data_IF_404225752946
#
_entry.id   IF_404225752946
#
_cell.length_a   1.000
_cell.length_b   1.000
_cell.length_c   1.000
_cell.angle_alpha   90.00
_cell.angle_beta   90.00
_cell.angle_gamma   90.00
#
_symmetry.space_group_name_H-M   'P 1'
#
loop_
_entity.id
_entity.type
_entity.pdbx_description
1 polymer ?
#
# COMPACT_ATOMS: atom_id res chain seq x y z
N UNK A 1 34.63 -19.60 31.03
CA UNK A 1 33.57 -18.77 30.99
C UNK A 1 32.65 -18.57 29.88
N UNK A 2 31.48 -19.38 29.42
CA UNK A 2 30.26 -19.05 28.59
C UNK A 2 29.72 -17.61 28.78
N UNK A 3 29.58 -16.99 28.28
CA UNK A 3 28.25 -15.59 28.66
C UNK A 3 27.24 -16.44 27.80
N UNK A 4 25.55 -16.72 29.01
CA UNK A 4 25.02 -17.45 28.69
C UNK A 4 23.77 -15.51 27.67
N UNK A 5 23.45 -15.84 26.52
CA UNK A 5 22.92 -14.78 26.15
C UNK A 5 21.48 -14.74 26.72
N UNK A 6 21.30 -13.54 27.20
CA UNK A 6 19.57 -13.08 27.57
C UNK A 6 18.52 -14.39 26.62
N UNK A 7 17.64 -14.92 27.34
CA UNK A 7 16.89 -15.15 26.60
C UNK A 7 15.63 -13.49 25.92
N UNK A 8 14.91 -13.83 24.62
CA UNK A 8 14.75 -12.41 24.31
C UNK A 8 13.17 -12.90 24.48
N UNK A 9 12.22 -13.68 25.08
CA UNK A 9 11.24 -13.99 25.31
C UNK A 9 10.54 -12.74 25.91
N UNK A 10 9.77 -11.62 25.71
CA UNK A 10 8.63 -10.80 25.98
C UNK A 10 8.12 -11.40 27.44
N UNK A 11 7.77 -11.03 28.20
CA UNK A 11 6.99 -11.14 29.41
C UNK A 11 5.37 -11.70 28.77
N UNK A 12 4.70 -12.15 29.49
CA UNK A 12 3.79 -12.60 28.94
C UNK A 12 2.34 -11.88 28.79
N UNK A 13 2.22 -11.79 27.73
CA UNK A 13 1.38 -10.80 27.06
C UNK A 13 -0.27 -10.23 28.14
N UNK A 14 -0.31 -9.73 28.56
CA UNK A 14 -1.59 -9.80 29.23
C UNK A 14 -2.80 -10.29 28.77
N UNK A 15 -3.81 -11.26 29.30
CA UNK A 15 -4.81 -12.07 28.52
C UNK A 15 -5.75 -10.58 27.73
N UNK A 16 -6.37 -10.85 26.60
CA UNK A 16 -6.89 -10.03 26.31
C UNK A 16 -8.32 -9.52 26.54
N UNK A 17 -8.32 -8.45 26.93
CA UNK A 17 -9.00 -7.71 27.54
C UNK A 17 -10.51 -8.50 26.59
N UNK A 18 -11.35 -8.65 27.29
CA UNK A 18 -12.17 -8.99 26.15
C UNK A 18 -13.22 -7.56 25.78
N UNK A 19 -13.09 -7.60 24.92
CA UNK A 19 -13.63 -6.66 24.32
C UNK A 19 -15.01 -5.67 24.72
N UNK A 20 -15.02 -5.61 25.77
CA UNK A 20 -16.74 -4.93 25.99
C UNK A 20 -17.06 -4.31 24.94
N UNK A 21 -18.09 -4.81 24.14
CA UNK A 21 -18.27 -4.02 23.06
C UNK A 21 -18.90 -2.58 23.60
N UNK A 22 -18.49 -1.97 23.32
CA UNK A 22 -19.37 -0.36 23.82
C UNK A 22 -20.79 -0.05 24.01
N UNK A 23 -21.07 0.35 24.90
CA UNK A 23 -22.93 -0.04 25.44
C UNK A 23 -23.69 0.87 24.64
N UNK A 24 -24.47 -0.04 23.91
CA UNK A 24 -25.50 0.81 22.98
C UNK A 24 -25.42 0.22 21.54
N UNK A 25 -23.64 -0.44 20.94
CA UNK A 25 -23.75 -1.39 20.22
C UNK A 25 -24.43 -2.38 19.39
N UNK A 26 -24.81 -3.00 20.45
CA UNK A 26 -25.62 -4.32 20.57
C UNK A 26 -27.37 -4.01 20.68
N UNK A 27 -27.76 -2.73 20.72
CA UNK A 27 -29.08 -1.96 21.01
C UNK A 27 -29.31 -2.06 19.09
N UNK A 28 -28.34 -1.72 18.67
CA UNK A 28 -28.51 -1.73 17.02
C UNK A 28 -28.50 -3.39 16.35
N UNK A 29 -30.27 -3.76 15.97
CA UNK A 29 -30.42 -4.85 15.45
C UNK A 29 -29.48 -5.26 14.60
N UNK A 30 -28.69 -4.43 13.30
CA UNK A 30 -27.62 -5.37 12.49
C UNK A 30 -26.30 -5.49 13.63
N UNK A 31 -25.60 -4.76 14.21
CA UNK A 31 -24.71 -5.26 14.97
C UNK A 31 -25.03 -6.49 16.25
N UNK A 32 -25.91 -6.62 16.58
CA UNK A 32 -26.22 -7.82 17.43
C UNK A 32 -26.67 -9.14 16.68
N UNK A 33 -26.89 -9.12 15.05
CA UNK A 33 -26.94 -10.15 14.30
C UNK A 33 -25.75 -10.26 13.86
N UNK A 34 -24.29 -9.22 13.96
CA UNK A 34 -23.03 -9.87 13.73
C UNK A 34 -22.10 -10.24 14.85
N UNK A 35 -22.62 -9.79 15.81
CA UNK A 35 -22.19 -10.36 17.22
C UNK A 35 -22.54 -12.05 17.62
N UNK A 36 -23.55 -12.44 17.23
CA UNK A 36 -23.69 -13.99 16.60
C UNK A 36 -23.28 -14.46 15.88
N UNK A 37 -22.29 -13.61 14.73
CA UNK A 37 -21.91 -14.29 13.38
C UNK A 37 -22.92 -14.69 12.51
N UNK A 38 -24.61 -14.38 12.45
CA UNK A 38 -25.23 -14.72 11.89
C UNK A 38 -24.94 -13.87 10.20
N UNK A 39 -25.21 -15.39 9.09
CA UNK A 39 -25.08 -14.61 7.33
C UNK A 39 -25.64 -13.66 7.63
N UNK A 40 -25.17 -12.56 6.84
CA UNK A 40 -26.06 -11.07 6.82
C UNK A 40 -25.12 -10.56 5.55
N UNK A 41 -26.38 -10.08 4.64
CA UNK A 41 -26.12 -9.27 3.47
C UNK A 41 -26.51 -7.56 3.43
N UNK A 42 -26.18 -6.95 3.83
CA UNK A 42 -26.47 -5.43 4.42
C UNK A 42 -26.17 -4.37 2.72
N UNK A 43 -27.13 -3.39 2.76
CA UNK A 43 -26.90 -2.23 2.36
C UNK A 43 -26.85 -0.82 2.75
N UNK A 44 -26.26 -0.31 2.27
CA UNK A 44 -25.90 0.94 3.19
C UNK A 44 -26.95 2.10 2.37
N UNK A 45 -27.81 2.25 3.27
CA UNK A 45 -29.11 2.96 3.20
C UNK A 45 -29.11 4.27 3.31
N UNK A 46 -27.69 4.82 2.95
CA UNK A 46 -27.24 6.56 3.07
C UNK A 46 -26.27 6.44 1.64
N UNK A 47 -26.01 5.22 1.21
CA UNK A 47 -25.78 5.06 -0.52
C UNK A 47 -26.20 5.92 -1.46
N UNK A 48 -25.74 6.92 -2.39
CA UNK A 48 -25.82 7.82 -2.67
C UNK A 48 -25.37 7.61 -4.53
N UNK A 49 -25.35 8.45 -5.80
CA UNK A 49 -25.04 7.89 -6.64
C UNK A 49 -23.21 9.04 -6.88
N UNK A 50 -22.51 8.24 -7.43
CA UNK A 50 -21.57 8.82 -7.68
C UNK A 50 -20.82 10.41 -7.56
N UNK A 51 -21.81 10.82 -8.46
CA UNK A 51 -21.78 12.42 -8.53
C UNK A 51 -21.82 13.34 -7.48
N UNK A 52 -23.06 12.90 -6.59
CA UNK A 52 -23.18 13.04 -5.27
C UNK A 52 -21.99 12.46 -4.14
N UNK A 53 -21.44 11.39 -4.40
CA UNK A 53 -20.78 11.13 -3.40
C UNK A 53 -19.15 11.25 -3.58
N UNK A 54 -19.11 11.64 -5.02
CA UNK A 54 -17.50 12.51 -5.31
C UNK A 54 -18.01 14.37 -4.59
N UNK A 55 -18.91 14.99 -5.05
CA UNK A 55 -18.69 16.00 -4.88
C UNK A 55 -18.54 16.45 -3.04
N UNK A 56 -19.35 15.17 -2.15
CA UNK A 56 -19.65 15.33 -0.65
C UNK A 56 -18.24 15.00 -0.36
N UNK A 57 -17.22 14.57 -1.37
CA UNK A 57 -16.03 14.32 -0.67
C UNK A 57 -15.12 14.99 0.36
N UNK A 58 -14.38 14.97 0.93
CA UNK A 58 -13.19 15.55 2.28
C UNK A 58 -11.92 15.33 1.16
N UNK A 59 -11.70 14.00 0.34
CA UNK A 59 -10.31 14.30 -0.35
C UNK A 59 -10.11 15.33 -1.72
N UNK A 60 -9.43 15.95 -1.72
CA UNK A 60 -8.98 16.59 -3.05
C UNK A 60 -8.92 15.75 -4.16
N UNK A 61 -9.36 16.06 -5.04
CA UNK A 61 -9.05 15.55 -5.82
C UNK A 61 -7.30 15.86 -6.70
N UNK A 62 -6.71 16.53 -6.75
CA UNK A 62 -5.27 17.31 -6.24
C UNK A 62 -4.21 16.36 -5.87
N UNK A 63 -4.65 15.47 -5.18
CA UNK A 63 -3.88 14.54 -4.17
C UNK A 63 -3.91 13.34 -4.97
N UNK A 64 -5.28 13.17 -5.91
CA UNK A 64 -5.27 11.60 -6.33
C UNK A 64 -4.10 12.15 -7.98
N UNK A 65 -4.15 13.24 -8.64
CA UNK A 65 -3.43 13.66 -9.76
C UNK A 65 -2.37 13.78 -9.46
N UNK A 66 -1.51 14.67 -7.79
CA UNK A 66 -0.15 14.57 -7.80
C UNK A 66 0.50 12.96 -7.50
N UNK A 67 -0.43 12.56 -7.08
CA UNK A 67 -0.52 10.19 -6.45
C UNK A 67 0.10 10.24 -7.95
N UNK A 68 -0.81 10.39 -9.02
CA UNK A 68 -0.59 9.47 -10.49
C UNK A 68 0.58 9.88 -11.31
N UNK A 69 0.64 11.30 -10.81
CA UNK A 69 1.99 12.34 -11.55
C UNK A 69 3.03 11.40 -11.07
N UNK A 70 2.97 11.52 -9.66
CA UNK A 70 4.61 10.78 -8.72
C UNK A 70 4.84 9.39 -9.40
N UNK A 71 3.38 8.73 -9.49
CA UNK A 71 3.86 7.09 -10.10
C UNK A 71 4.48 7.00 -11.22
N UNK A 72 3.88 8.30 -12.05
CA UNK A 72 4.41 8.48 -13.73
C UNK A 72 5.47 8.91 -13.66
N UNK A 73 6.34 9.54 -13.23
CA UNK A 73 7.70 10.33 -13.31
C UNK A 73 8.50 9.16 -12.60
N UNK A 74 8.29 8.58 -11.90
CA UNK A 74 8.76 7.35 -11.32
C UNK A 74 9.39 5.78 -12.42
N UNK A 75 8.07 6.00 -13.42
CA UNK A 75 8.58 4.97 -14.15
C UNK A 75 9.63 4.48 -14.80
N UNK A 76 10.69 5.39 -15.36
CA UNK A 76 11.62 5.22 -15.35
C UNK A 76 12.93 4.36 -14.90
N UNK A 77 12.50 5.08 -13.55
CA UNK A 77 13.42 4.43 -12.10
C UNK A 77 12.64 2.88 -11.81
N UNK A 78 11.38 2.67 -11.97
CA UNK A 78 10.68 1.48 -11.30
C UNK A 78 11.14 0.89 -12.25
N UNK A 79 10.99 0.77 -13.61
CA UNK A 79 11.22 -0.10 -14.89
C UNK A 79 12.61 -0.72 -14.48
N UNK A 80 13.85 -0.17 -14.28
CA UNK A 80 15.43 -0.29 -13.98
C UNK A 80 15.28 -0.58 -12.97
N UNK A 81 14.68 -0.66 -11.76
CA UNK A 81 14.79 -1.39 -10.77
C UNK A 81 14.13 -2.50 -10.68
N UNK A 82 13.08 -2.94 -10.72
CA UNK A 82 12.00 -3.71 -10.86
C UNK A 82 11.97 -4.75 -12.10
N UNK A 83 12.92 -5.53 -12.35
CA UNK A 83 12.49 -6.23 -13.98
C UNK A 83 11.14 -6.87 -14.57
N UNK A 84 10.20 -7.01 -13.30
CA UNK A 84 8.74 -7.81 -13.49
C UNK A 84 8.07 -5.85 -14.30
N UNK A 85 8.84 -5.02 -14.03
CA UNK A 85 7.91 -3.25 -14.90
C UNK A 85 8.09 -3.40 -16.08
N UNK A 86 9.68 -3.93 -16.32
CA UNK A 86 10.42 -3.51 -17.57
C UNK A 86 9.59 -3.19 -19.05
N UNK A 87 8.39 -4.71 -19.57
CA UNK A 87 8.06 -4.43 -20.43
C UNK A 87 6.45 -3.26 -20.23
N UNK A 88 5.88 -3.15 -19.16
CA UNK A 88 5.08 -2.23 -19.15
C UNK A 88 5.87 -0.88 -18.67
N UNK A 89 7.22 -0.40 -19.08
CA UNK A 89 7.68 0.53 -18.98
C UNK A 89 7.77 1.17 -17.20
N UNK A 90 7.71 0.30 -16.48
CA UNK A 90 7.63 0.43 -14.93
C UNK A 90 6.10 1.04 -14.97
N UNK A 91 4.94 0.21 -15.26
CA UNK A 91 3.43 0.48 -14.31
C UNK A 91 3.67 -0.09 -13.91
N UNK A 92 3.44 -0.11 -12.60
CA UNK A 92 2.55 -0.78 -11.41
C UNK A 92 1.20 -1.55 -11.84
N UNK A 93 0.69 -2.66 -12.58
CA UNK A 93 -0.21 -2.65 -13.02
C UNK A 93 -0.29 -4.21 -13.13
N UNK A 94 -1.38 -4.58 -11.99
CA UNK A 94 -2.02 -6.15 -12.53
C UNK A 94 -3.06 -6.90 -13.58
N UNK A 95 -2.84 -7.87 -14.49
CA UNK A 95 -3.54 -7.95 -15.53
C UNK A 95 -4.98 -8.51 -15.29
N UNK A 96 -6.07 -7.96 -15.55
CA UNK A 96 -7.18 -8.66 -16.45
C UNK A 96 -7.67 -9.94 -16.63
N UNK A 97 -8.16 -11.01 -15.94
CA UNK A 97 -8.18 -12.41 -16.64
C UNK A 97 -9.43 -13.00 -16.79
N UNK A 98 -9.91 -13.02 -17.58
CA UNK A 98 -10.90 -14.29 -17.50
C UNK A 98 -11.63 -15.01 -16.76
N UNK A 99 -12.59 -14.77 -15.80
CA UNK A 99 -12.88 -15.86 -15.03
C UNK A 99 -13.71 -16.85 -15.72
N UNK A 100 -14.01 -17.30 -16.87
CA UNK A 100 -15.07 -17.68 -17.53
C UNK A 100 -15.43 -19.38 -17.04
N UNK A 101 -15.13 -19.37 -16.37
CA UNK A 101 -15.18 -21.33 -15.08
C UNK A 101 -16.41 -20.73 -14.20
N UNK A 102 -15.88 -19.62 -13.51
CA UNK A 102 -16.50 -19.24 -12.38
C UNK A 102 -17.94 -18.29 -12.93
N UNK A 103 -18.31 -17.86 -13.90
CA UNK A 103 -18.95 -17.23 -14.62
C UNK A 103 -20.11 -18.01 -14.84
N UNK A 104 -19.42 -19.18 -15.60
CA UNK A 104 -20.36 -20.52 -16.13
C UNK A 104 -20.92 -20.96 -14.40
N UNK A 105 -20.33 -21.26 -13.78
CA UNK A 105 -20.66 -21.81 -12.71
C UNK A 105 -21.82 -21.08 -11.61
N UNK A 106 -21.63 -19.23 -11.83
CA UNK A 106 -22.18 -18.75 -11.78
C UNK A 106 -23.76 -18.02 -12.17
N UNK A 107 -23.58 -18.76 -13.18
CA UNK A 107 -24.88 -18.64 -14.55
C UNK A 107 -25.20 -17.72 -14.64
N UNK A 108 -23.48 -16.64 -14.84
CA UNK A 108 -23.57 -15.22 -15.12
C UNK A 108 -23.83 -15.27 -16.47
N UNK A 109 -24.65 -14.79 -17.60
CA UNK A 109 -25.61 -15.32 -19.06
C UNK A 109 -24.92 -13.86 -20.18
N UNK A 110 -24.30 -12.63 -19.36
CA UNK A 110 -24.74 -11.64 -19.69
C UNK A 110 -23.53 -10.66 -19.50
N UNK A 111 -22.58 -10.15 -20.08
CA UNK A 111 -21.49 -9.29 -19.51
C UNK A 111 -20.39 -10.33 -19.83
N UNK A 112 -18.83 -10.10 -18.93
CA UNK A 112 -17.84 -10.77 -19.08
C UNK A 112 -17.29 -10.51 -17.32
N UNK A 113 -16.96 -11.71 -16.90
CA UNK A 113 -16.73 -11.58 -15.26
C UNK A 113 -14.96 -11.82 -15.13
N UNK A 114 -14.27 -10.62 -15.04
CA UNK A 114 -12.76 -10.66 -14.83
C UNK A 114 -12.22 -10.57 -13.41
N UNK A 115 -11.27 -11.26 -13.30
CA UNK A 115 -10.33 -11.05 -12.30
C UNK A 115 -9.06 -9.99 -12.24
N UNK A 116 -9.49 -9.15 -11.83
CA UNK A 116 -8.24 -8.32 -11.47
C UNK A 116 -7.09 -8.94 -10.59
N UNK A 117 -5.95 -9.22 -10.97
CA UNK A 117 -5.30 -10.67 -10.61
C UNK A 117 -4.17 -9.57 -9.99
N UNK A 118 -4.41 -9.18 -8.46
CA UNK A 118 -3.29 -8.46 -7.68
C UNK A 118 -2.19 -9.35 -6.85
N UNK A 119 -2.92 -10.17 -6.70
CA UNK A 119 -2.14 -11.40 -6.48
C UNK A 119 -0.60 -11.46 -7.20
N UNK A 120 -0.47 -11.21 -8.20
CA UNK A 120 0.55 -11.33 -9.31
C UNK A 120 1.01 -9.83 -9.67
N UNK A 121 0.43 -8.90 -8.80
CA UNK A 121 1.03 -7.34 -8.87
C UNK A 121 2.74 -7.56 -8.66
N UNK A 122 3.18 -6.72 -10.29
CA UNK A 122 4.17 -6.44 -9.45
C UNK A 122 4.82 -6.02 -8.34
N UNK A 123 6.46 -5.95 -7.84
CA UNK A 123 7.20 -5.47 -7.15
C UNK A 123 6.79 -6.25 -5.71
N UNK A 124 5.71 -6.18 -5.46
CA UNK A 124 5.34 -7.00 -4.20
C UNK A 124 3.57 -8.09 -3.99
N UNK A 125 3.32 -8.28 -5.34
CA UNK A 125 2.18 -8.86 -5.51
C UNK A 125 1.03 -9.19 -4.94
N UNK A 126 0.75 -7.93 -4.34
CA UNK A 126 -0.01 -7.11 -3.97
C UNK A 126 -1.03 -5.88 -3.90
N UNK A 127 -2.13 -5.18 -4.02
CA UNK A 127 -2.20 -4.03 -3.84
C UNK A 127 -1.30 -3.00 -3.45
N UNK A 128 -1.06 -2.94 -2.25
CA UNK A 128 0.08 -2.68 -1.47
C UNK A 128 1.33 -2.11 -2.11
N UNK A 129 1.75 -2.92 -3.35
CA UNK A 129 2.60 -2.24 -4.32
C UNK A 129 2.11 -0.94 -4.66
N UNK A 130 1.11 -0.53 -4.75
CA UNK A 130 0.47 0.83 -4.92
C UNK A 130 0.98 2.22 -4.34
N UNK A 131 0.11 1.86 -3.15
CA UNK A 131 0.20 2.88 -2.14
C UNK A 131 1.47 2.95 -1.19
N UNK A 132 1.55 2.17 -0.91
CA UNK A 132 2.82 2.08 0.32
C UNK A 132 4.09 2.22 -0.66
N UNK A 133 4.24 1.84 -1.75
CA UNK A 133 5.50 2.18 -2.78
C UNK A 133 4.98 3.89 -3.11
N UNK A 134 3.94 4.34 -3.40
CA UNK A 134 3.80 5.93 -3.59
C UNK A 134 4.30 7.31 -2.16
N UNK A 135 4.04 6.26 -1.11
CA UNK A 135 4.51 7.04 0.19
C UNK A 135 5.43 7.48 0.44
N UNK A 136 6.59 5.75 -0.03
CA UNK A 136 8.16 5.93 0.11
C UNK A 136 8.44 6.99 -0.94
N UNK A 137 8.22 6.99 -2.24
CA UNK A 137 8.50 7.53 -2.99
C UNK A 137 8.05 8.80 -2.55
N UNK A 138 6.92 9.37 -2.27
CA UNK A 138 6.77 10.91 -2.17
C UNK A 138 7.68 11.18 -1.41
N UNK A 139 8.13 10.68 0.22
CA UNK A 139 8.72 10.76 1.02
C UNK A 139 10.72 11.25 0.50
N UNK A 140 10.78 10.12 -0.54
CA UNK A 140 12.52 10.47 -1.44
C UNK A 140 12.05 11.39 -2.02
N UNK A 141 11.16 12.02 -3.02
CA UNK A 141 11.43 12.87 -3.53
C UNK A 141 11.06 14.11 -2.53
N UNK A 142 10.97 14.13 -1.76
CA UNK A 142 10.52 15.49 -0.85
C UNK A 142 12.14 15.80 -0.25
N UNK A 143 12.82 14.44 0.23
CA UNK A 143 14.11 14.82 0.84
C UNK A 143 15.14 15.21 -0.28
N UNK A 144 14.64 14.75 -1.63
CA UNK A 144 15.71 15.21 -2.99
C UNK A 144 16.02 16.80 -3.38
N UNK A 145 14.18 16.92 -3.05
CA UNK A 145 13.71 18.58 -3.23
C UNK A 145 14.35 19.28 -2.19
N UNK A 146 14.31 19.19 -0.70
CA UNK A 146 14.58 19.94 0.35
C UNK A 146 16.26 19.94 0.29
N UNK A 147 17.05 19.02 -0.22
CA UNK A 147 18.36 19.19 -0.33
C UNK A 147 18.98 19.80 -1.75
N UNK A 148 17.92 20.33 -2.62
CA UNK A 148 18.34 20.80 -3.94
C UNK A 148 18.76 19.93 -4.58
N UNK A 149 18.82 18.52 -4.72
CA UNK A 149 19.20 17.56 -5.36
C UNK A 149 18.15 16.70 -6.91
N UNK A 150 16.78 17.22 -6.68
CA UNK A 150 15.83 17.60 -7.41
C UNK A 150 15.42 19.26 -7.63
N UNK A 151 15.30 19.57 -9.02
CA UNK A 151 14.01 20.79 -8.68
C UNK A 151 12.20 20.41 -8.26
N UNK A 152 12.12 21.64 -8.05
CA UNK A 152 10.53 21.74 -6.65
C UNK A 152 10.02 20.94 -7.99
N UNK A 153 8.69 20.17 -7.74
CA UNK A 153 7.58 20.69 -9.11
C UNK A 153 6.73 21.35 -9.59
N UNK A 154 6.98 22.44 -8.62
CA UNK A 154 5.95 23.95 -8.75
C UNK A 154 7.15 24.50 -9.77
N UNK A 155 8.33 24.77 -9.59
CA UNK A 155 8.96 25.59 -10.61
C UNK A 155 9.90 25.09 -11.57
N UNK A 156 9.71 23.63 -11.88
CA UNK A 156 9.89 23.30 -13.40
C UNK A 156 9.30 22.27 -13.89
N UNK A 157 8.64 21.85 -15.18
CA UNK A 157 7.91 21.20 -15.65
C UNK A 157 8.57 19.26 -15.41
N UNK A 158 8.14 18.56 -14.98
CA UNK A 158 8.58 17.39 -14.77
C UNK A 158 9.52 16.43 -16.19
N UNK A 159 9.06 17.13 -17.02
CA UNK A 159 9.86 16.12 -18.35
C UNK A 159 11.20 16.58 -18.30
N UNK A 160 12.00 17.55 -17.45
CA UNK A 160 13.05 17.71 -17.24
C UNK A 160 14.26 17.15 -15.89
N UNK A 161 13.65 16.13 -15.55
CA UNK A 161 13.60 15.48 -14.54
C UNK A 161 14.36 14.24 -14.38
N UNK A 162 15.39 13.68 -14.29
CA UNK A 162 15.90 12.20 -14.12
C UNK A 162 15.70 12.09 -13.02
N UNK A 163 14.53 10.91 -12.81
CA UNK A 163 14.00 10.07 -11.61
C UNK A 163 14.83 9.02 -11.89
N UNK A 164 15.88 8.34 -12.89
CA UNK A 164 17.04 7.41 -12.58
C UNK A 164 17.91 7.82 -11.82
N UNK A 165 17.77 9.10 -11.21
CA UNK A 165 19.13 9.52 -10.71
C UNK A 165 18.96 9.03 -9.17
N UNK A 166 17.49 8.53 -8.35
CA UNK A 166 17.66 7.81 -7.65
C UNK A 166 18.52 6.57 -7.22
N UNK A 167 19.37 5.44 -7.92
CA UNK A 167 20.01 4.71 -8.37
C UNK A 167 21.45 4.90 -7.85
N UNK A 168 21.81 6.38 -8.27
CA UNK A 168 23.15 6.81 -8.43
C UNK A 168 23.11 7.94 -6.90
N UNK A 169 24.86 8.03 -6.67
CA UNK A 169 24.92 9.54 -6.19
C UNK A 169 24.77 10.92 -6.76
N UNK A 170 24.55 11.47 -6.02
CA UNK A 170 24.32 11.91 -4.40
C UNK A 170 22.73 11.40 -4.07
N UNK A 171 21.89 11.16 -4.82
CA UNK A 171 20.49 10.61 -3.85
C UNK A 171 20.63 9.73 -3.57
N UNK A 172 21.09 8.71 -3.93
CA UNK A 172 21.22 7.27 -3.37
C UNK A 172 21.89 7.66 -2.02
N UNK A 173 22.98 8.28 -1.90
CA UNK A 173 23.85 8.88 -0.56
C UNK A 173 23.05 9.00 0.36
N UNK A 174 22.03 10.36 -0.26
CA UNK A 174 21.30 10.88 0.63
C UNK A 174 20.05 9.93 1.30
N UNK A 175 20.08 8.97 0.53
CA UNK A 175 18.74 8.23 0.85
C UNK A 175 19.20 7.54 2.11
N UNK A 176 20.62 6.56 2.40
CA UNK A 176 21.07 6.09 3.21
C UNK A 176 20.90 6.34 4.55
N UNK A 177 21.28 7.67 4.70
CA UNK A 177 20.87 8.70 5.83
C UNK A 177 19.22 8.67 6.93
N UNK A 178 18.67 8.45 5.68
CA UNK A 178 17.16 8.29 6.42
C UNK A 178 16.30 6.90 6.46
N UNK A 179 15.41 7.06 7.56
CA UNK A 179 14.90 5.79 7.97
C UNK A 179 13.09 5.95 7.33
N UNK A 180 12.76 4.63 7.50
CA UNK A 180 11.20 4.51 7.20
C UNK A 180 10.69 4.01 8.06
N UNK A 181 9.97 3.68 8.93
CA UNK A 181 9.36 2.80 10.22
C UNK A 181 7.57 2.73 9.76
N UNK A 182 7.48 1.01 10.19
CA UNK A 182 6.02 1.40 9.36
C UNK A 182 5.90 -0.15 10.60
N UNK A 183 4.12 0.04 11.53
CA UNK A 183 3.67 -0.98 11.78
C UNK A 183 3.05 -1.97 10.48
N UNK A 184 2.92 -2.87 10.50
CA UNK A 184 2.16 -4.06 9.46
C UNK A 184 2.39 -5.05 10.07
N UNK A 185 1.70 -5.76 9.88
CA UNK A 185 1.45 -7.63 10.24
C UNK A 185 1.80 -7.97 8.94
N UNK A 186 1.83 -7.56 7.34
CA UNK A 186 1.36 -8.45 6.12
C UNK A 186 1.97 -7.79 4.92
N UNK A 187 1.68 -7.38 4.17
CA UNK A 187 1.67 -6.69 2.86
C UNK A 187 2.01 -5.53 2.72
N UNK A 188 1.61 -4.84 3.83
CA UNK A 188 2.01 -3.16 3.43
C UNK A 188 3.20 -2.84 3.81
N UNK A 189 3.89 -3.36 4.53
CA UNK A 189 5.09 -3.90 5.40
C UNK A 189 6.28 -4.46 4.33
N UNK A 190 5.67 -5.28 3.66
CA UNK A 190 6.68 -6.05 2.90
C UNK A 190 6.56 -4.22 1.50
N UNK A 191 5.89 -4.19 1.02
CA UNK A 191 5.77 -3.33 -0.10
C UNK A 191 6.23 -2.35 0.34
N UNK A 192 6.69 -1.26 1.76
CA UNK A 192 7.10 -0.28 2.01
C UNK A 192 8.77 -0.93 2.30
N UNK A 193 9.15 -2.27 2.67
CA UNK A 193 10.33 -2.85 2.99
C UNK A 193 11.23 -2.63 1.68
N UNK A 194 10.24 -3.19 0.35
CA UNK A 194 10.89 -3.48 -0.66
C UNK A 194 11.64 -2.12 -1.48
N UNK A 195 10.69 -1.43 -1.57
CA UNK A 195 10.89 0.12 -2.12
C UNK A 195 11.90 0.71 -1.42
N UNK A 196 11.97 0.91 0.39
CA UNK A 196 12.99 1.71 1.01
C UNK A 196 14.02 1.34 0.54
N UNK A 197 14.16 -0.54 0.28
CA UNK A 197 15.80 -1.32 0.45
C UNK A 197 16.30 -0.31 -1.11
N UNK A 198 15.52 -0.93 -2.53
CA UNK A 198 15.82 -0.51 -3.86
C UNK A 198 16.18 1.11 -3.46
N UNK A 199 15.24 2.37 -2.83
CA UNK A 199 15.98 3.39 -2.81
C UNK A 199 17.23 3.51 -2.03
N UNK A 200 17.86 3.29 -1.16
CA UNK A 200 18.53 3.00 -0.30
C UNK A 200 18.09 3.24 1.37
N UNK A 201 17.17 3.72 1.34
CA UNK A 201 16.37 3.74 2.98
C UNK A 201 16.72 2.67 3.68
N UNK A 202 17.06 3.15 4.98
CA UNK A 202 16.53 2.18 6.02
C UNK A 202 15.13 1.80 6.39
N UNK A 203 15.03 0.58 6.36
CA UNK A 203 13.36 0.00 6.55
C UNK A 203 13.41 -0.62 8.03
N UNK A 204 12.26 -0.69 9.33
CA UNK A 204 11.70 -0.98 9.77
C UNK A 204 10.21 -0.91 9.95
N UNK A 205 10.66 -2.55 10.18
CA UNK A 205 8.96 -2.70 10.19
C UNK A 205 8.54 -3.73 11.50
N UNK A 206 7.89 -2.90 12.41
CA UNK A 206 6.87 -3.22 13.70
C UNK A 206 5.32 -4.62 13.20
N UNK A 207 5.92 -5.73 13.41
CA UNK A 207 5.05 -6.46 13.41
C UNK A 207 4.59 -7.32 14.51
N UNK A 208 3.06 -7.52 14.81
CA UNK A 208 2.72 -8.22 15.31
C UNK A 208 2.85 -9.42 15.24
N UNK A 209 3.05 -10.45 16.35
CA UNK A 209 3.58 -12.03 15.89
C UNK A 209 2.24 -12.67 16.15
N UNK A 210 0.74 -12.95 14.85
CA UNK A 210 -0.40 -13.37 15.56
C UNK A 210 -0.05 -14.77 14.68
N UNK A 211 1.10 -15.16 14.15
CA UNK A 211 0.91 -16.27 13.09
C UNK A 211 1.53 -17.47 14.48
N UNK A 212 1.77 -16.97 15.72
CA UNK A 212 2.34 -17.93 16.56
C UNK A 212 1.96 -17.95 17.58
N UNK A 213 0.38 -17.36 17.80
CA UNK A 213 -0.50 -16.96 18.61
C UNK A 213 -1.62 -18.67 18.36
#
# INVERSE_FOLDING_TARGET
MTAQRPDPRPASLPPAREGAVPGGLLEDPLAARLAREEPLTWWNPAATDAAQGLSASRVDPAIVDDAAARLERFRPWIAATFPDTAAAGGLIESPLQEATAWQNAAGVRSGRVLLKRDDILPVSGSVKARGGVHEVLQYAESLAVAHGLLPDSTTRPDADKDYTAFSRAPLRALMTEHRVVVGSTGNLGLSIGIISAALGLQATVHMLSLIHI
#
